data_IF_911749316259
#
_entry.id   IF_911749316259
#
_cell.length_a   1.000
_cell.length_b   1.000
_cell.length_c   1.000
_cell.angle_alpha   90.00
_cell.angle_beta   90.00
_cell.angle_gamma   90.00
#
_symmetry.space_group_name_H-M   'P 1'
#
loop_
_entity.id
_entity.type
_entity.pdbx_description
1 polymer ?
#
# COMPACT_ATOMS: atom_id res chain seq x y z
N UNK A 1 -1.39 14.22 11.74
CA UNK A 1 -0.81 12.76 13.33
C UNK A 1 -0.05 12.02 12.46
N UNK A 2 -0.09 11.32 11.64
CA UNK A 2 0.93 11.02 11.11
C UNK A 2 2.35 11.29 11.11
N UNK A 3 3.12 12.28 10.39
CA UNK A 3 3.66 13.00 10.47
C UNK A 3 4.51 13.24 11.84
N UNK A 4 3.96 13.42 13.09
CA UNK A 4 4.08 13.05 14.32
C UNK A 4 4.81 11.93 14.78
N UNK A 5 4.06 10.88 14.21
CA UNK A 5 5.04 8.95 14.20
C UNK A 5 6.08 8.76 13.52
N UNK A 6 6.37 9.58 12.11
CA UNK A 6 7.30 9.52 11.30
C UNK A 6 8.54 10.39 12.07
N UNK A 7 8.11 11.42 12.48
CA UNK A 7 9.13 12.21 13.58
C UNK A 7 9.70 11.56 14.77
N UNK A 8 9.17 11.13 15.47
CA UNK A 8 9.29 10.18 16.75
C UNK A 8 9.73 9.03 16.49
N UNK A 9 9.33 8.49 15.33
CA UNK A 9 10.27 6.86 14.89
C UNK A 9 11.79 7.18 14.29
N UNK A 10 11.96 8.53 14.04
CA UNK A 10 13.24 8.65 13.37
C UNK A 10 14.05 9.85 14.25
N UNK A 11 13.55 9.93 15.19
CA UNK A 11 14.46 10.82 15.74
C UNK A 11 14.26 12.47 15.70
N UNK A 12 13.61 12.97 15.18
CA UNK A 12 13.21 14.14 13.94
C UNK A 12 12.50 15.13 14.94
N UNK A 13 13.33 16.20 15.54
CA UNK A 13 12.64 17.38 16.35
C UNK A 13 12.07 18.38 16.13
N UNK A 14 13.00 18.73 14.97
CA UNK A 14 12.84 20.34 14.29
C UNK A 14 11.49 20.35 13.19
N UNK A 15 10.82 21.37 13.10
CA UNK A 15 9.92 21.74 11.75
C UNK A 15 10.39 21.36 10.32
N UNK A 16 9.42 20.39 10.07
CA UNK A 16 9.52 19.80 8.74
C UNK A 16 8.89 20.78 8.24
N UNK A 17 8.63 21.28 6.41
CA UNK A 17 8.19 21.59 5.32
C UNK A 17 8.16 20.77 4.53
N UNK A 18 7.19 20.03 4.07
CA UNK A 18 7.09 18.96 2.95
C UNK A 18 6.01 19.20 2.02
N UNK A 19 6.18 19.28 0.87
CA UNK A 19 6.17 19.23 -0.69
C UNK A 19 5.95 17.94 -1.10
N UNK A 20 5.02 17.57 -1.64
CA UNK A 20 4.52 16.54 -1.89
C UNK A 20 3.60 16.70 -3.68
N UNK A 21 4.19 16.01 -4.36
CA UNK A 21 3.17 15.74 -5.82
C UNK A 21 2.85 14.60 -6.33
N UNK A 22 1.80 13.94 -7.10
CA UNK A 22 1.63 12.77 -8.17
C UNK A 22 1.36 13.54 -9.58
N UNK A 23 1.59 12.28 -10.29
CA UNK A 23 1.95 12.49 -12.15
C UNK A 23 0.91 11.89 -12.27
N UNK A 24 -0.38 11.50 -11.99
CA UNK A 24 -1.80 10.89 -12.07
C UNK A 24 -2.80 11.88 -12.41
N UNK A 25 -3.63 12.01 -13.51
CA UNK A 25 -4.71 12.55 -13.98
C UNK A 25 -5.77 12.78 -12.61
N UNK A 26 -5.96 14.71 -12.62
CA UNK A 26 -6.84 14.56 -11.81
C UNK A 26 -8.18 13.79 -11.40
N UNK A 27 -8.35 13.82 -10.36
CA UNK A 27 -9.77 12.74 -9.85
C UNK A 27 -10.15 11.28 -11.03
N UNK A 28 -8.91 11.08 -11.28
CA UNK A 28 -9.42 9.56 -12.09
C UNK A 28 -8.97 8.15 -10.75
N UNK A 29 -9.57 8.81 -9.77
CA UNK A 29 -10.03 7.08 -8.94
C UNK A 29 -8.45 6.55 -8.21
N UNK A 30 -7.71 6.74 -9.04
CA UNK A 30 -6.13 5.61 -8.66
C UNK A 30 -5.95 6.30 -7.00
N UNK A 31 -5.95 5.32 -6.67
CA UNK A 31 -5.23 5.70 -5.32
C UNK A 31 -4.17 6.40 -4.86
N UNK A 32 -4.28 7.75 -4.75
CA UNK A 32 -2.84 8.26 -4.65
C UNK A 32 -2.67 8.13 -2.88
N UNK A 33 -3.40 8.04 -2.16
CA UNK A 33 -2.93 7.62 -0.45
C UNK A 33 -1.93 7.06 -0.47
N UNK A 34 -2.32 6.04 -0.82
CA UNK A 34 -1.02 4.62 -0.80
C UNK A 34 0.26 4.94 -0.92
N UNK A 35 0.53 5.59 -2.57
CA UNK A 35 1.86 6.00 -3.01
C UNK A 35 2.43 7.49 -2.02
N UNK A 36 1.09 8.43 -1.63
CA UNK A 36 1.88 9.11 -0.89
C UNK A 36 2.18 9.44 0.45
N UNK A 37 1.54 8.22 1.15
CA UNK A 37 1.79 7.78 2.79
C UNK A 37 3.90 7.00 2.75
N UNK A 38 3.49 6.15 1.85
CA UNK A 38 4.69 5.58 1.30
C UNK A 38 5.79 6.31 0.73
N UNK A 39 5.86 7.50 0.32
CA UNK A 39 6.33 8.45 -0.29
C UNK A 39 7.08 9.43 0.91
N UNK A 40 6.05 9.49 1.71
CA UNK A 40 6.14 10.52 2.70
C UNK A 40 7.05 9.83 4.22
N UNK A 41 6.82 8.48 4.32
CA UNK A 41 7.88 7.72 5.06
C UNK A 41 9.23 7.58 4.85
N UNK A 42 9.68 7.28 3.25
CA UNK A 42 10.67 7.40 2.58
C UNK A 42 11.01 8.43 3.14
N UNK A 43 10.25 9.86 2.55
CA UNK A 43 11.38 10.91 2.49
C UNK A 43 11.67 11.59 3.84
N UNK A 44 10.67 11.11 5.05
CA UNK A 44 11.47 11.68 6.15
C UNK A 44 12.58 10.50 6.49
N UNK A 45 12.35 8.78 6.39
CA UNK A 45 13.41 8.80 6.96
C UNK A 45 14.45 8.76 5.98
N UNK A 46 14.68 8.95 4.85
CA UNK A 46 15.96 9.61 4.09
C UNK A 46 16.83 11.23 4.65
N UNK A 47 15.71 11.63 4.93
CA UNK A 47 15.87 13.38 5.61
C UNK A 47 17.01 12.75 6.96
N UNK A 48 16.34 12.41 7.88
CA UNK A 48 16.67 11.75 9.23
C UNK A 48 18.01 10.94 9.31
N UNK A 49 18.05 10.15 7.99
CA UNK A 49 19.54 9.82 7.89
C UNK A 49 21.07 10.40 7.17
N UNK A 50 19.79 11.04 6.25
CA UNK A 50 20.78 12.48 5.89
C UNK A 50 22.00 13.16 6.90
N UNK A 51 20.81 13.53 8.21
CA UNK A 51 21.50 14.06 9.49
C UNK A 51 21.79 13.19 10.58
N UNK A 52 21.82 11.92 10.35
CA UNK A 52 22.32 10.66 11.27
C UNK A 52 21.58 10.84 12.36
N UNK A 53 20.03 11.00 12.26
CA UNK A 53 18.92 11.04 13.31
C UNK A 53 18.51 9.49 13.94
N UNK A 54 18.62 8.59 12.70
CA UNK A 54 18.05 7.45 12.57
C UNK A 54 19.04 6.51 12.53
N UNK A 55 18.57 5.16 12.68
CA UNK A 55 19.41 4.02 12.24
C UNK A 55 18.95 3.54 11.16
N UNK A 56 19.83 2.86 10.26
CA UNK A 56 19.48 2.01 9.18
C UNK A 56 18.03 0.70 9.02
N UNK A 57 17.14 1.02 8.40
CA UNK A 57 15.67 0.25 8.18
C UNK A 57 16.17 -0.36 7.22
N UNK A 58 15.10 -2.15 7.28
CA UNK A 58 14.76 -2.70 5.96
C UNK A 58 13.70 -1.70 5.12
N UNK A 59 13.18 -2.27 4.13
CA UNK A 59 11.88 -1.91 3.50
C UNK A 59 10.88 -1.99 4.25
N UNK A 60 10.77 -3.74 4.73
CA UNK A 60 10.23 -4.45 5.50
C UNK A 60 9.39 -3.31 7.27
N UNK A 61 11.01 -2.78 7.61
CA UNK A 61 10.09 -1.69 8.86
C UNK A 61 9.56 -0.69 8.00
N UNK A 62 10.22 0.31 7.30
CA UNK A 62 9.39 1.56 6.60
C UNK A 62 8.32 1.19 5.97
N UNK A 63 7.98 -0.14 5.51
CA UNK A 63 6.58 -1.07 5.32
C UNK A 63 5.83 -0.96 6.37
N UNK A 64 6.24 -1.59 7.59
CA UNK A 64 5.39 -1.54 8.37
C UNK A 64 4.69 -0.40 9.23
N UNK A 65 6.10 0.52 9.59
CA UNK A 65 5.82 2.23 10.15
C UNK A 65 4.41 2.87 8.87
N UNK A 66 5.10 2.38 7.74
CA UNK A 66 3.87 3.22 6.44
C UNK A 66 2.59 2.92 6.53
N UNK A 67 1.72 1.51 6.76
CA UNK A 67 0.84 0.92 6.94
C UNK A 67 0.11 1.85 8.34
N UNK A 68 1.05 2.73 9.30
CA UNK A 68 0.03 3.37 10.13
C UNK A 68 -0.48 4.60 9.88
N UNK A 69 0.12 5.43 9.08
CA UNK A 69 -0.35 6.48 8.15
C UNK A 69 -1.73 5.87 7.00
N UNK A 70 -1.61 5.26 6.17
CA UNK A 70 -2.53 4.44 5.49
C UNK A 70 -2.72 2.89 5.11
N UNK A 71 -3.50 1.88 5.37
CA UNK A 71 -2.74 0.72 5.67
C UNK A 71 -2.61 -0.18 3.98
N UNK A 72 -2.89 0.56 3.06
CA UNK A 72 -2.44 -0.06 1.75
C UNK A 72 -1.03 0.58 1.22
N UNK A 73 -0.42 1.22 1.77
CA UNK A 73 0.47 1.70 1.64
C UNK A 73 2.26 1.29 1.88
N UNK A 74 2.21 0.05 2.77
CA UNK A 74 2.69 -0.51 3.12
C UNK A 74 3.25 -1.66 1.84
N UNK A 75 2.43 -2.07 0.84
CA UNK A 75 3.00 -2.91 -0.31
C UNK A 75 3.34 -1.87 -0.91
N UNK A 76 3.06 -0.43 -0.84
CA UNK A 76 3.91 0.65 -2.22
C UNK A 76 5.64 0.73 -2.15
N UNK A 77 6.49 -0.67 -1.14
CA UNK A 77 7.24 -0.48 -0.70
C UNK A 77 8.82 -1.89 -1.84
N UNK A 78 7.64 -2.74 -2.43
CA UNK A 78 8.21 -3.72 -3.04
C UNK A 78 7.82 -3.68 -4.53
N UNK A 79 8.32 -4.47 -5.22
CA UNK A 79 8.32 -4.73 -7.16
C UNK A 79 8.89 -6.13 -7.47
N UNK A 80 8.25 -6.67 -8.38
CA UNK A 80 7.01 -6.80 -8.84
C UNK A 80 5.51 -6.87 -8.13
N UNK A 81 6.01 -7.83 -7.55
CA UNK A 81 4.88 -7.66 -6.49
C UNK A 81 5.21 -7.69 -5.01
N UNK A 82 3.95 -7.40 -4.03
CA UNK A 82 3.77 -7.49 -2.44
C UNK A 82 3.09 -8.33 -2.44
N UNK A 83 3.05 -8.63 -1.18
CA UNK A 83 2.17 -9.50 -0.36
C UNK A 83 2.03 -8.54 0.78
N UNK A 84 0.82 -8.01 1.60
CA UNK A 84 0.36 -7.84 2.56
C UNK A 84 -0.02 -8.60 3.77
N UNK A 85 0.63 -8.44 4.84
CA UNK A 85 0.14 -9.34 6.07
C UNK A 85 0.09 -8.10 7.03
N UNK A 86 0.24 -9.08 8.71
CA UNK A 86 -0.26 -8.13 9.63
C UNK A 86 0.73 -6.82 9.94
N UNK A 87 2.05 -7.58 9.79
CA UNK A 87 2.89 -6.68 10.06
C UNK A 87 3.57 -6.31 9.13
N UNK A 88 2.99 -4.90 8.39
CA UNK A 88 4.32 -4.44 6.89
C UNK A 88 3.18 -5.87 5.25
N UNK A 89 3.85 -5.35 4.65
CA UNK A 89 4.27 -6.04 3.54
C UNK A 89 5.96 -6.64 2.89
N UNK A 90 5.65 -7.81 2.58
CA UNK A 90 7.11 -8.16 1.95
C UNK A 90 6.77 -8.48 0.07
N UNK A 91 8.35 -8.58 -0.14
CA UNK A 91 8.44 -8.47 -1.80
C UNK A 91 7.95 -10.50 -1.90
N UNK A 92 7.39 -10.82 -2.67
CA UNK A 92 7.28 -12.20 -3.21
C UNK A 92 7.93 -11.94 -4.79
N UNK A 93 8.35 -13.23 -5.20
CA UNK A 93 8.11 -13.92 -6.64
C UNK A 93 7.30 -14.75 -6.78
N UNK A 94 6.37 -14.63 -7.87
CA UNK A 94 5.06 -15.58 -8.09
C UNK A 94 5.92 -15.80 -9.63
N UNK A 95 6.48 -15.88 -10.34
CA UNK A 95 7.61 -16.49 -11.00
C UNK A 95 6.85 -15.97 -12.51
N UNK A 96 6.31 -14.39 -12.61
CA UNK A 96 5.88 -13.72 -14.03
C UNK A 96 6.38 -12.88 -13.92
N UNK A 97 6.97 -12.56 -15.20
CA UNK A 97 7.54 -11.45 -15.91
C UNK A 97 6.94 -10.83 -16.23
N UNK A 98 6.80 -9.53 -16.66
CA UNK A 98 6.18 -8.76 -17.82
C UNK A 98 4.58 -8.19 -17.92
N UNK A 99 3.81 -8.78 -16.74
CA UNK A 99 2.75 -8.17 -16.71
C UNK A 99 2.43 -6.37 -16.68
N UNK A 100 1.16 -6.47 -18.38
CA UNK A 100 1.14 -5.25 -18.82
C UNK A 100 -0.59 -5.04 -18.42
N UNK A 101 -0.55 -3.61 -17.42
CA UNK A 101 -1.54 -3.10 -16.58
C UNK A 101 -1.78 -1.60 -17.56
N UNK A 102 -3.40 -2.21 -17.57
CA UNK A 102 -3.65 -0.81 -18.30
C UNK A 102 -4.79 -0.40 -17.54
N UNK A 103 -5.49 1.08 -17.01
CA UNK A 103 -6.26 1.15 -15.90
C UNK A 103 -7.06 2.12 -17.07
N UNK A 104 -8.40 1.94 -17.36
CA UNK A 104 -9.30 2.60 -18.18
C UNK A 104 -10.43 3.85 -16.79
N UNK A 105 -10.44 4.93 -17.24
CA UNK A 105 -10.87 5.99 -16.24
C UNK A 105 -12.43 6.37 -17.05
N UNK A 106 -13.12 5.76 -16.55
CA UNK A 106 -14.90 6.07 -16.50
C UNK A 106 -15.45 7.20 -16.36
N UNK A 107 -14.92 7.72 -14.88
CA UNK A 107 -15.43 8.83 -14.02
C UNK A 107 -14.41 9.55 -13.27
N UNK A 108 -14.42 10.92 -13.11
CA UNK A 108 -13.73 11.61 -12.76
C UNK A 108 -13.97 12.66 -11.47
N UNK A 109 -15.14 12.37 -11.14
CA UNK A 109 -16.24 13.07 -9.89
C UNK A 109 -15.41 12.30 -8.38
N UNK A 110 -15.52 13.55 -7.65
CA UNK A 110 -14.81 12.58 -6.52
C UNK A 110 -15.75 11.43 -5.28
N UNK A 111 -15.41 10.54 -4.76
CA UNK A 111 -16.01 9.64 -4.34
C UNK A 111 -17.03 10.51 -3.21
N UNK A 112 -18.25 9.78 -2.93
CA UNK A 112 -19.16 10.38 -2.22
C UNK A 112 -18.59 9.74 -0.69
N UNK A 113 -18.18 8.25 -0.95
CA UNK A 113 -17.81 7.47 0.54
C UNK A 113 -16.44 7.19 0.62
N UNK A 114 -15.27 7.79 1.64
CA UNK A 114 -14.20 7.29 1.49
C UNK A 114 -14.02 6.12 2.14
N UNK A 115 -13.17 5.45 1.81
CA UNK A 115 -12.19 4.03 2.28
C UNK A 115 -12.42 4.23 3.04
N UNK A 116 -11.88 4.55 3.36
CA UNK A 116 -11.98 4.82 5.18
C UNK A 116 -13.38 4.52 6.26
N UNK A 117 -14.43 5.37 5.07
CA UNK A 117 -15.75 4.63 6.36
C UNK A 117 -16.53 3.69 5.39
N UNK A 118 -15.72 3.79 4.29
CA UNK A 118 -16.35 1.69 3.61
C UNK A 118 -16.26 0.64 4.28
N UNK A 119 -14.76 0.77 4.61
CA UNK A 119 -14.33 -0.26 5.16
C UNK A 119 -14.79 -0.77 7.40
N UNK A 120 -15.41 1.01 7.34
CA UNK A 120 -15.82 0.28 8.59
C UNK A 120 -17.46 -0.26 8.51
N UNK A 121 -18.31 0.38 7.48
CA UNK A 121 -19.55 0.24 6.97
C UNK A 121 -19.22 -1.54 6.07
N UNK A 122 -18.52 -2.23 5.83
CA UNK A 122 -18.93 -2.98 4.92
C UNK A 122 -18.27 -4.47 6.32
N UNK A 123 -18.55 -3.81 7.58
CA UNK A 123 -18.92 -4.95 8.56
C UNK A 123 -20.09 -5.53 8.83
N UNK A 124 -21.27 -4.75 8.45
CA UNK A 124 -22.77 -4.78 8.68
C UNK A 124 -23.32 -5.46 7.40
N UNK A 125 -22.57 -6.16 6.67
CA UNK A 125 -22.98 -6.46 4.91
C UNK A 125 -22.93 -8.26 5.45
N UNK A 126 -24.32 -8.70 5.22
CA UNK A 126 -24.22 -10.19 5.31
C UNK A 126 -23.60 -10.89 4.66
N UNK A 127 -22.68 -10.60 3.70
CA UNK A 127 -21.67 -11.33 2.45
C UNK A 127 -20.49 -10.95 3.09
N UNK A 128 -20.20 -9.83 4.42
CA UNK A 128 -19.04 -10.15 5.20
C UNK A 128 -18.36 -11.18 5.77
N UNK A 129 -20.08 -12.05 6.31
CA UNK A 129 -18.98 -13.44 6.64
C UNK A 129 -18.66 -14.99 5.68
N UNK A 130 -17.10 -14.55 6.29
CA UNK A 130 -16.52 -15.86 5.52
C UNK A 130 -15.62 -14.98 4.81
N UNK A 131 -15.37 -13.68 4.57
CA UNK A 131 -14.75 -12.69 3.46
C UNK A 131 -13.55 -12.90 3.84
N UNK A 132 -12.90 -13.25 4.67
CA UNK A 132 -11.71 -13.27 5.17
C UNK A 132 -10.99 -14.45 4.74
N UNK A 133 -11.50 -15.63 5.27
CA UNK A 133 -11.39 -17.04 4.82
C UNK A 133 -11.65 -17.31 3.28
N UNK A 134 -12.42 -16.69 2.45
CA UNK A 134 -12.15 -16.78 0.96
C UNK A 134 -11.22 -15.86 0.41
N UNK A 135 -10.88 -14.60 1.15
CA UNK A 135 -10.13 -13.55 0.50
C UNK A 135 -8.42 -14.33 1.14
N UNK A 136 -8.16 -15.22 1.76
CA UNK A 136 -7.03 -16.13 2.12
C UNK A 136 -7.13 -16.99 0.74
N UNK A 137 -7.81 -17.89 1.10
CA UNK A 137 -8.03 -19.17 -0.16
C UNK A 137 -7.93 -18.74 -1.64
N UNK A 138 -8.60 -17.44 -1.91
CA UNK A 138 -7.59 -16.52 -3.77
C UNK A 138 -7.14 -16.14 -3.76
N UNK A 139 -5.67 -15.85 -2.61
CA UNK A 139 -4.68 -15.37 -2.54
C UNK A 139 -3.96 -16.86 -3.04
N UNK A 140 -4.14 -18.15 -2.48
CA UNK A 140 -3.71 -19.27 -2.43
C UNK A 140 -3.76 -19.65 -4.22
N UNK A 141 -5.29 -20.01 -4.41
CA UNK A 141 -5.31 -19.67 -6.00
C UNK A 141 -4.69 -19.03 -6.96
N UNK A 142 -4.45 -17.74 -6.35
CA UNK A 142 -4.06 -16.83 -7.49
C UNK A 142 -2.45 -17.23 -7.05
N UNK A 143 -1.62 -17.21 -6.24
CA UNK A 143 -0.01 -17.86 -6.15
C UNK A 143 -0.17 -18.98 -7.03
N UNK A 144 -0.84 -20.11 -6.90
CA UNK A 144 -0.70 -21.51 -7.89
C UNK A 144 -0.90 -21.47 -9.11
N UNK A 145 -2.17 -20.38 -9.73
CA UNK A 145 -2.38 -20.16 -10.68
C UNK A 145 -1.30 -19.59 -11.69
N UNK A 146 -0.30 -18.67 -11.01
CA UNK A 146 0.66 -17.83 -11.39
C UNK A 146 1.69 -18.69 -11.61
N UNK A 147 2.15 -19.53 -10.65
CA UNK A 147 3.51 -20.59 -10.93
C UNK A 147 2.92 -21.34 -11.70
N UNK A 148 1.85 -22.10 -12.43
CA UNK A 148 1.25 -23.01 -13.12
C UNK A 148 0.83 -22.45 -14.46
N UNK A 149 1.46 -20.77 -14.93
CA UNK A 149 0.87 -20.29 -15.75
C UNK A 149 -0.70 -20.22 -16.21
N UNK A 150 -1.39 -20.59 -15.23
CA UNK A 150 -3.00 -20.76 -15.52
C UNK A 150 -3.51 -19.41 -15.58
N UNK A 151 -3.19 -19.07 -16.85
CA UNK A 151 -4.42 -17.76 -16.46
C UNK A 151 -5.63 -17.77 -16.42
N UNK A 152 -6.28 -18.79 -16.66
CA UNK A 152 -7.84 -19.15 -16.86
C UNK A 152 -8.00 -18.74 -14.97
N UNK A 153 -7.16 -19.48 -14.14
CA UNK A 153 -7.73 -19.67 -13.25
C UNK A 153 -7.12 -18.30 -12.61
N UNK A 154 -6.07 -17.70 -12.63
CA UNK A 154 -5.64 -15.96 -12.46
C UNK A 154 -6.58 -14.84 -12.62
N UNK A 155 -7.97 -14.86 -13.18
CA UNK A 155 -8.93 -13.67 -13.70
C UNK A 155 -10.06 -15.08 -13.08
N UNK A 156 -10.24 -16.03 -12.59
CA UNK A 156 -11.40 -16.07 -11.67
C UNK A 156 -11.45 -15.80 -10.11
#
# INVERSE_FOLDING_TARGET
>A
DFLKILKNEFDVNEPLHISSGNNFPSDCGLASSASSFAALTKGVYEYARSQNLTKERTLEELSQISQRGSGSSCRSFFSPFALWESEGARPVDLGMPGLLHAALIFENQKKEVSSSKAHVQVLTSDLFQGRVERAEKRLENLILAFQTEDWSKAFE
#
